data_IF_475740218512
#
_entry.id   IF_475740218512
#
_cell.length_a   1.000
_cell.length_b   1.000
_cell.length_c   1.000
_cell.angle_alpha   90.00
_cell.angle_beta   90.00
_cell.angle_gamma   90.00
#
_symmetry.space_group_name_H-M   'P 1'
#
loop_
_entity.id
_entity.type
_entity.pdbx_description
1 polymer ?
#
# COMPACT_ATOMS: atom_id res chain seq x y z
N UNK A 1 -8.50 30.15 4.15
CA UNK A 1 -8.15 29.80 2.85
C UNK A 1 -7.77 28.26 3.26
N UNK A 2 -8.26 27.28 2.89
CA UNK A 2 -8.14 25.97 3.16
C UNK A 2 -6.37 25.70 2.43
N UNK A 3 -5.18 25.60 3.77
CA UNK A 3 -4.07 25.05 3.08
C UNK A 3 -3.77 23.52 1.95
N UNK A 4 -2.99 23.84 1.18
CA UNK A 4 -2.94 22.88 0.32
C UNK A 4 -2.40 21.35 1.49
N UNK A 5 -3.38 20.42 1.12
CA UNK A 5 -3.20 19.29 1.91
C UNK A 5 -1.80 18.70 1.34
N UNK A 6 -0.82 19.14 1.71
CA UNK A 6 0.32 18.14 1.69
C UNK A 6 0.33 16.62 1.29
N UNK A 7 0.32 16.37 0.42
CA UNK A 7 0.42 14.22 0.03
C UNK A 7 1.35 13.89 1.26
N UNK A 8 0.86 12.95 2.04
CA UNK A 8 1.72 12.65 2.90
C UNK A 8 2.93 11.90 2.22
N UNK A 9 4.32 12.22 2.93
CA UNK A 9 5.70 12.06 2.31
C UNK A 9 5.28 10.33 2.06
N UNK A 10 5.42 10.49 0.54
CA UNK A 10 6.22 8.71 0.21
C UNK A 10 7.27 8.51 0.47
N UNK A 11 8.06 8.05 1.72
CA UNK A 11 9.16 7.13 1.77
C UNK A 11 9.07 5.62 1.14
N UNK A 12 8.66 6.10 -0.42
CA UNK A 12 9.07 4.74 -1.19
C UNK A 12 10.71 5.05 -1.62
N UNK A 13 11.49 4.82 -0.56
CA UNK A 13 12.96 4.26 -1.06
C UNK A 13 12.86 2.87 -1.30
N UNK A 14 12.34 2.79 -2.82
CA UNK A 14 13.59 2.21 -3.29
C UNK A 14 12.97 1.98 -4.49
N UNK A 15 14.75 1.95 -5.54
CA UNK A 15 14.41 1.87 -7.10
C UNK A 15 14.29 0.19 -7.38
N UNK A 16 12.93 0.03 -8.20
CA UNK A 16 12.52 -1.06 -8.83
C UNK A 16 12.91 -1.54 -10.20
N UNK A 17 13.65 -2.68 -10.30
CA UNK A 17 13.90 -2.94 -12.19
C UNK A 17 12.69 -3.98 -12.08
N UNK A 18 12.75 -3.71 -13.51
CA UNK A 18 11.39 -5.04 -14.55
C UNK A 18 11.78 -4.85 -15.85
N UNK A 19 11.44 -5.96 -16.13
CA UNK A 19 11.54 -6.88 -16.96
C UNK A 19 9.78 -7.17 -18.05
N UNK A 20 9.81 -5.90 -18.77
CA UNK A 20 8.40 -6.41 -19.53
C UNK A 20 8.45 -7.63 -20.83
N UNK A 21 9.59 -7.79 -20.92
CA UNK A 21 9.31 -9.29 -21.50
C UNK A 21 10.72 -10.22 -21.54
N UNK A 22 10.92 -11.32 -22.13
CA UNK A 22 12.24 -12.33 -21.59
C UNK A 22 13.39 -11.69 -22.18
N UNK A 23 13.11 -11.19 -23.53
CA UNK A 23 14.01 -10.46 -24.34
C UNK A 23 14.20 -8.99 -24.20
N UNK A 24 13.79 -7.77 -23.21
CA UNK A 24 13.54 -6.94 -22.96
C UNK A 24 14.91 -6.50 -22.02
N UNK A 25 15.74 -5.30 -22.05
CA UNK A 25 16.39 -4.67 -21.02
C UNK A 25 15.79 -4.51 -19.77
N UNK A 26 16.63 -4.72 -18.71
CA UNK A 26 16.01 -4.31 -17.08
C UNK A 26 16.20 -2.96 -16.78
N UNK A 27 14.80 -2.44 -16.73
CA UNK A 27 15.06 -0.89 -16.62
C UNK A 27 14.50 -0.29 -15.11
N UNK A 28 15.39 0.78 -14.57
CA UNK A 28 15.65 0.65 -13.10
C UNK A 28 14.39 2.00 -13.37
N UNK A 29 13.34 1.76 -12.14
CA UNK A 29 12.25 2.69 -11.89
C UNK A 29 12.82 3.24 -10.67
N UNK A 30 12.28 4.46 -10.43
CA UNK A 30 12.60 5.61 -8.95
C UNK A 30 10.86 5.82 -8.84
N UNK A 31 10.74 5.60 -7.80
CA UNK A 31 9.45 6.39 -7.09
C UNK A 31 9.18 7.69 -7.90
N UNK A 32 10.32 8.32 -7.81
CA UNK A 32 10.48 9.93 -8.14
C UNK A 32 10.13 10.24 -9.75
N UNK A 33 10.44 9.18 -10.13
CA UNK A 33 10.13 9.17 -11.78
C UNK A 33 8.62 8.71 -12.50
N UNK A 34 7.78 8.19 -11.04
CA UNK A 34 6.42 7.95 -11.55
C UNK A 34 5.36 9.06 -11.63
N UNK A 35 4.72 9.10 -12.49
CA UNK A 35 3.44 10.37 -11.99
C UNK A 35 2.28 9.53 -12.64
N UNK A 36 1.15 10.24 -11.62
CA UNK A 36 -0.13 9.51 -10.96
C UNK A 36 -0.85 9.64 -12.45
N UNK A 37 -1.97 9.09 -12.68
CA UNK A 37 -2.65 9.18 -13.47
C UNK A 37 -3.99 9.25 -13.03
N UNK A 38 -4.35 8.47 -13.06
CA UNK A 38 -5.68 8.02 -11.80
C UNK A 38 -5.47 6.83 -10.92
N UNK A 39 -6.25 6.67 -9.84
CA UNK A 39 -6.62 6.29 -9.00
C UNK A 39 -7.75 5.01 -9.88
N UNK A 40 -7.03 3.66 -9.47
CA UNK A 40 -7.83 2.26 -10.01
C UNK A 40 -8.60 1.83 -8.68
N UNK A 41 -8.27 1.89 -7.48
CA UNK A 41 -9.21 1.54 -6.36
C UNK A 41 -8.21 1.27 -4.96
N UNK A 42 -9.63 1.49 -4.23
CA UNK A 42 -8.18 1.66 -2.41
C UNK A 42 -9.33 0.40 -2.21
N UNK A 43 -8.51 -0.37 -1.45
CA UNK A 43 -8.71 -1.70 -0.44
C UNK A 43 -8.25 -1.32 1.00
N UNK A 44 -8.57 -2.26 2.03
CA UNK A 44 -8.22 -2.36 3.08
C UNK A 44 -6.94 -1.94 3.62
N UNK A 45 -6.00 -2.39 2.53
CA UNK A 45 -4.64 -2.20 3.30
C UNK A 45 -3.92 -1.43 2.12
N UNK A 46 -4.29 -0.39 1.34
CA UNK A 46 -3.98 0.79 1.07
C UNK A 46 -4.72 1.17 -0.64
N UNK A 47 -4.02 1.67 -1.81
CA UNK A 47 -4.82 2.72 -2.64
C UNK A 47 -3.55 1.63 -3.93
N UNK A 48 -4.35 1.43 -5.15
CA UNK A 48 -4.03 1.51 -6.27
C UNK A 48 -3.78 2.36 -7.37
N UNK A 49 -2.58 2.90 -7.83
CA UNK A 49 -2.90 3.98 -9.00
C UNK A 49 -2.57 4.08 -10.18
N UNK A 50 -2.92 4.16 -11.48
CA UNK A 50 -2.00 3.94 -12.48
C UNK A 50 -1.41 5.15 -12.32
N UNK A 51 -0.36 4.62 -12.74
CA UNK A 51 1.02 5.66 -13.20
C UNK A 51 1.82 5.29 -14.35
N UNK A 52 2.61 6.59 -14.53
CA UNK A 52 3.07 6.37 -15.95
C UNK A 52 4.63 6.96 -15.43
N UNK A 53 5.59 6.29 -16.08
CA UNK A 53 6.90 6.02 -15.86
C UNK A 53 7.46 7.30 -16.87
N UNK A 54 8.06 8.21 -16.49
CA UNK A 54 7.95 9.52 -17.05
C UNK A 54 9.20 9.17 -18.46
N UNK A 55 10.21 8.48 -18.07
CA UNK A 55 11.60 8.48 -18.77
C UNK A 55 10.94 7.62 -20.42
N UNK A 56 10.17 6.65 -19.62
CA UNK A 56 9.66 5.01 -20.68
C UNK A 56 8.62 5.64 -21.31
N UNK A 57 7.59 6.02 -20.59
CA UNK A 57 6.38 5.99 -21.10
C UNK A 57 5.65 4.95 -20.78
N UNK A 58 6.07 3.92 -19.92
CA UNK A 58 5.04 2.97 -19.16
C UNK A 58 4.30 3.31 -18.23
N UNK A 59 3.09 2.47 -18.59
CA UNK A 59 2.00 2.79 -17.89
C UNK A 59 1.67 1.30 -16.68
N UNK A 60 1.62 1.65 -15.59
CA UNK A 60 1.82 0.54 -14.84
C UNK A 60 0.39 0.46 -13.73
N UNK A 61 0.29 -0.49 -12.96
CA UNK A 61 -0.56 -0.40 -11.65
C UNK A 61 0.67 -0.29 -10.59
N UNK A 62 0.54 0.76 -9.70
CA UNK A 62 1.20 1.14 -8.08
C UNK A 62 0.46 0.82 -7.41
N UNK A 63 0.79 -0.11 -6.34
CA UNK A 63 -0.32 -0.18 -4.57
C UNK A 63 0.94 0.31 -3.72
N UNK A 64 0.56 1.35 -3.53
CA UNK A 64 1.03 1.86 -2.12
C UNK A 64 -0.15 1.11 -0.86
N UNK A 65 0.84 0.43 -0.21
CA UNK A 65 0.59 -0.41 0.83
C UNK A 65 0.84 1.17 2.33
N UNK A 66 -0.32 0.90 2.82
CA UNK A 66 0.03 1.53 4.25
C UNK A 66 0.84 1.25 5.44
N UNK A 67 1.51 1.21 5.76
CA UNK A 67 2.85 0.37 6.64
C UNK A 67 1.67 -0.14 8.32
N UNK A 68 0.89 0.43 8.36
CA UNK A 68 0.09 1.02 9.93
C UNK A 68 -0.83 -0.95 9.86
N UNK A 69 -0.67 -2.17 9.17
CA UNK A 69 -1.30 -3.18 9.09
C UNK A 69 -0.68 -3.87 10.28
N UNK A 70 0.45 -3.44 11.51
CA UNK A 70 0.67 -4.15 12.59
C UNK A 70 -0.33 -3.44 13.41
N UNK A 71 -0.82 -2.40 13.48
CA UNK A 71 -1.53 -1.55 15.18
C UNK A 71 -3.10 -2.37 14.74
N UNK A 72 -3.48 -1.81 13.80
CA UNK A 72 -4.80 -2.74 13.48
C UNK A 72 -5.43 -4.09 13.54
N UNK A 73 -3.95 -5.01 12.96
CA UNK A 73 -4.23 -6.34 13.32
C UNK A 73 -3.95 -6.72 14.22
N UNK A 74 -3.19 -5.70 15.04
CA UNK A 74 -2.78 -6.20 16.50
C UNK A 74 -3.84 -5.72 17.35
N UNK A 75 -4.56 -4.72 17.00
CA UNK A 75 -5.96 -4.36 18.02
C UNK A 75 -6.79 -5.18 17.65
N UNK A 76 -6.90 -5.83 16.51
CA UNK A 76 -8.16 -6.67 16.03
C UNK A 76 -7.88 -8.22 16.95
N UNK A 77 -6.37 -8.92 16.89
CA UNK A 77 -6.04 -9.78 17.80
C UNK A 77 -6.55 -9.50 18.99
N UNK A 78 -6.08 -8.39 19.91
CA UNK A 78 -6.07 -7.92 21.30
C UNK A 78 -7.94 -8.08 21.31
N UNK A 79 -8.84 -8.14 20.79
CA UNK A 79 -9.91 -7.54 20.57
C UNK A 79 -10.51 -8.76 20.99
N UNK A 80 -10.41 -9.88 20.07
CA UNK A 80 -10.25 -11.01 20.24
C UNK A 80 -9.93 -11.96 21.53
N UNK A 81 -8.67 -11.53 21.92
CA UNK A 81 -8.01 -12.27 23.39
C UNK A 81 -8.86 -11.77 24.31
N UNK A 82 -9.51 -10.45 24.62
CA UNK A 82 -10.17 -10.07 24.88
C UNK A 82 -12.02 -10.37 25.23
N UNK A 83 -11.70 -11.01 23.92
CA UNK A 83 -13.47 -11.36 24.43
C UNK A 83 -13.23 -13.34 25.09
N UNK A 84 -11.77 -13.96 24.41
CA UNK A 84 -11.77 -14.94 25.14
C UNK A 84 -11.45 -15.15 26.18
N UNK A 85 -10.58 -14.06 26.74
CA UNK A 85 -10.83 -13.87 28.33
C UNK A 85 -11.52 -13.71 29.56
N UNK A 86 -12.66 -13.19 28.59
CA UNK A 86 -14.09 -12.83 29.36
C UNK A 86 -15.18 -13.99 29.07
N UNK A 87 -14.37 -15.07 28.35
CA UNK A 87 -15.64 -16.78 28.12
C UNK A 87 -14.98 -17.61 28.74
N UNK A 88 -13.74 -17.13 30.23
CA UNK A 88 -13.96 -18.28 31.17
C UNK A 88 -15.06 -17.99 32.28
N UNK A 89 -16.06 -17.63 31.93
CA UNK A 89 -17.39 -17.77 32.63
C UNK A 89 -18.32 -18.62 32.10
N UNK A 90 -18.42 -19.62 30.89
CA UNK A 90 -19.40 -20.30 31.04
C UNK A 90 -19.69 -21.86 32.07
N UNK A 91 -19.71 -21.87 32.68
CA UNK A 91 -20.08 -23.23 33.35
C UNK A 91 -20.87 -23.82 32.35
N UNK A 92 -21.40 -24.83 31.69
CA UNK A 92 -22.68 -25.34 31.42
C UNK A 92 -23.43 -24.68 30.71
N UNK A 93 -23.50 -25.02 29.16
CA UNK A 93 -24.62 -25.79 28.84
C UNK A 93 -23.80 -27.09 27.52
#
# INVERSE_FOLDING_TARGET
MPQPQETPNLNLDDKCKIKLTNDSEEIEIAAKDLEVLEELGKGGYGVVDKMRHRQSGIIMAVKRISSSINEESQKRMLTELDACKRSDCCPQI
#
